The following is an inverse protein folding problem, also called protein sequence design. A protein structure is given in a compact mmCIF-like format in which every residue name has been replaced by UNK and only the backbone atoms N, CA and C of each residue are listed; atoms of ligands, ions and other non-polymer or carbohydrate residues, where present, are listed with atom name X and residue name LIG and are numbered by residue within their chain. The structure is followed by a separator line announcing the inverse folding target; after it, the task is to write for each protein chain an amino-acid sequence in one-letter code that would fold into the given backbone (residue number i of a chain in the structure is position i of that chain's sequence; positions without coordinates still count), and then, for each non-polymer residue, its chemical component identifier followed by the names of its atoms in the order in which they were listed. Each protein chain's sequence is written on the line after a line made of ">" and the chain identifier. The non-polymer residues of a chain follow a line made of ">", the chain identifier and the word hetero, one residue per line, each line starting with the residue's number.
data_IF_325446039578
#
_entry.id   IF_325446039578
#
_cell.length_a   1.000
_cell.length_b   1.000
_cell.length_c   1.000
_cell.angle_alpha   90.00
_cell.angle_beta   90.00
_cell.angle_gamma   90.00
#
_symmetry.space_group_name_H-M   'P 1'
#
loop_
_entity.id
_entity.type
_entity.pdbx_description
1 polymer ?
#
# COMPACT_ATOMS: atom_id res chain seq x y z
N UNK A 1 -33.66 15.05 10.77
CA UNK A 1 -32.95 13.80 10.81
C UNK A 1 -33.78 12.39 11.28
N UNK A 2 -34.28 12.14 12.51
CA UNK A 2 -35.04 11.25 12.65
C UNK A 2 -36.97 11.43 12.36
N UNK A 3 -37.40 12.73 12.45
CA UNK A 3 -38.58 13.12 12.14
C UNK A 3 -38.36 12.78 10.31
N UNK A 4 -37.40 12.83 9.72
CA UNK A 4 -37.43 12.82 8.45
C UNK A 4 -37.49 11.10 7.81
N UNK A 5 -37.14 10.69 8.72
CA UNK A 5 -37.01 8.65 8.53
C UNK A 5 -38.63 8.59 8.78
N UNK A 6 -38.96 8.83 9.81
CA UNK A 6 -40.55 8.37 10.33
C UNK A 6 -41.53 8.90 9.50
N UNK A 7 -41.46 10.19 8.70
CA UNK A 7 -42.35 10.54 7.58
C UNK A 7 -42.15 9.81 6.49
N UNK A 8 -40.91 9.49 6.32
CA UNK A 8 -40.70 9.04 4.68
C UNK A 8 -41.53 7.59 4.85
N UNK A 9 -41.15 6.74 6.20
CA UNK A 9 -41.98 5.00 6.59
C UNK A 9 -42.89 5.31 6.70
N UNK A 10 -43.90 6.55 7.08
CA UNK A 10 -45.48 6.26 7.13
C UNK A 10 -45.94 7.04 5.94
N UNK A 11 -45.61 7.60 5.23
CA UNK A 11 -46.07 7.62 3.62
C UNK A 11 -45.73 6.66 2.15
N UNK A 12 -44.98 5.77 3.07
CA UNK A 12 -44.60 4.62 2.06
C UNK A 12 -45.88 3.28 2.35
N UNK A 13 -45.93 3.16 3.54
CA UNK A 13 -46.83 2.61 4.25
C UNK A 13 -48.49 2.24 3.30
N UNK A 14 -48.55 3.73 3.08
CA UNK A 14 -49.88 4.23 2.70
C UNK A 14 -50.30 3.70 1.87
N UNK A 15 -51.76 3.20 1.44
CA UNK A 15 -52.39 2.15 0.52
C UNK A 15 -52.14 0.94 0.80
N UNK A 16 -51.64 0.05 1.37
CA UNK A 16 -51.67 -1.19 1.77
C UNK A 16 -52.88 -1.61 2.93
N UNK A 17 -54.22 -2.52 1.77
CA UNK A 17 -54.77 -3.02 2.59
C UNK A 17 -54.80 -4.30 3.99
N UNK A 18 -53.46 -5.38 3.33
CA UNK A 18 -53.15 -6.26 3.93
C UNK A 18 -51.74 -6.32 4.71
N UNK A 19 -51.43 -7.05 5.66
CA UNK A 19 -50.01 -6.81 6.16
C UNK A 19 -48.95 -7.71 5.74
N UNK A 20 -48.95 -8.34 4.51
CA UNK A 20 -48.15 -8.78 3.35
C UNK A 20 -47.55 -7.76 2.45
N UNK A 21 -48.46 -7.16 2.16
CA UNK A 21 -48.57 -5.44 1.40
C UNK A 21 -46.83 -4.67 1.78
N UNK A 22 -47.34 -4.35 3.35
CA UNK A 22 -46.18 -3.70 4.76
C UNK A 22 -45.45 -4.61 4.62
N UNK A 23 -45.12 -5.85 4.60
CA UNK A 23 -43.92 -6.60 4.93
C UNK A 23 -43.12 -6.43 3.57
N UNK A 24 -43.87 -6.60 2.32
CA UNK A 24 -43.61 -6.63 1.13
C UNK A 24 -42.41 -5.53 0.70
N UNK A 25 -43.69 -4.60 0.95
CA UNK A 25 -42.89 -2.73 0.88
C UNK A 25 -41.09 -2.92 1.86
N UNK A 26 -41.46 -3.34 2.80
CA UNK A 26 -40.53 -2.78 3.81
C UNK A 26 -39.00 -3.65 3.54
N UNK A 27 -39.54 -4.90 3.15
CA UNK A 27 -38.59 -6.00 2.57
C UNK A 27 -37.56 -5.59 1.10
N UNK A 28 -38.94 -5.34 0.27
CA UNK A 28 -38.05 -4.17 -0.96
C UNK A 28 -36.94 -3.06 -0.47
N UNK A 29 -37.34 -2.42 0.49
CA UNK A 29 -36.83 -1.24 0.75
C UNK A 29 -35.51 -1.57 1.60
N UNK A 30 -35.39 -2.51 2.53
CA UNK A 30 -34.24 -2.54 2.87
C UNK A 30 -33.05 -3.41 1.81
N UNK A 31 -34.17 -4.18 0.93
CA UNK A 31 -33.27 -4.88 -0.34
C UNK A 31 -32.26 -3.70 -0.86
N UNK A 32 -33.42 -3.28 -1.36
CA UNK A 32 -32.86 -1.93 -2.37
C UNK A 32 -31.51 -0.98 -1.33
N UNK A 33 -31.73 -0.74 -0.41
CA UNK A 33 -30.96 0.14 0.37
C UNK A 33 -29.63 -0.80 0.88
N UNK A 34 -29.72 -2.07 1.32
CA UNK A 34 -28.57 -2.72 1.10
C UNK A 34 -27.88 -3.05 -0.03
N UNK A 35 -28.67 -3.32 -1.20
CA UNK A 35 -27.68 -3.16 -2.08
C UNK A 35 -27.63 -2.33 -3.16
N UNK A 36 -27.38 -0.48 -2.71
CA UNK A 36 -27.37 0.83 -2.63
C UNK A 36 -25.48 0.14 -2.04
N UNK A 37 -25.97 -0.08 -0.55
CA UNK A 37 -24.87 0.03 0.48
C UNK A 37 -23.78 -0.49 0.03
N UNK A 38 -24.19 -1.95 -0.30
CA UNK A 38 -22.86 -2.93 -0.96
C UNK A 38 -22.07 -1.98 -2.29
N UNK A 39 -22.91 -1.81 -3.05
CA UNK A 39 -22.44 -0.63 -3.89
C UNK A 39 -21.24 0.35 -3.80
N UNK A 40 -22.12 0.98 -3.02
CA UNK A 40 -21.03 2.20 -2.36
C UNK A 40 -19.78 1.45 -1.94
N UNK A 41 -19.55 0.64 -0.63
CA UNK A 41 -18.80 -0.26 -0.22
C UNK A 41 -17.35 -0.81 -1.33
N UNK A 42 -18.14 -1.38 -2.13
CA UNK A 42 -17.32 -1.61 -3.36
C UNK A 42 -16.53 -0.50 -3.95
N UNK A 43 -17.37 0.47 -4.34
CA UNK A 43 -16.77 1.50 -4.81
C UNK A 43 -15.74 2.56 -4.10
N UNK A 44 -16.04 2.46 -2.52
CA UNK A 44 -14.92 3.19 -1.84
C UNK A 44 -13.86 2.49 -1.93
N UNK A 45 -13.70 0.82 -1.67
CA UNK A 45 -12.56 -0.46 -1.70
C UNK A 45 -12.22 -0.12 -2.95
N UNK A 46 -12.59 0.11 -4.08
CA UNK A 46 -11.41 0.69 -5.58
C UNK A 46 -10.60 1.80 -5.18
N UNK A 47 -11.58 2.82 -4.46
CA UNK A 47 -10.96 4.46 -4.25
C UNK A 47 -9.81 4.17 -3.33
N UNK A 48 -9.54 2.90 -2.45
CA UNK A 48 -8.74 3.25 -1.45
C UNK A 48 -7.20 2.57 -1.92
N UNK A 49 -6.54 3.62 -1.85
CA UNK A 49 -4.98 3.69 -2.24
C UNK A 49 -4.28 3.62 -1.13
N UNK A 50 -3.18 3.01 -0.84
CA UNK A 50 -1.86 3.55 0.29
C UNK A 50 -1.63 4.74 0.47
N UNK A 51 -0.80 5.52 -0.97
CA UNK A 51 -1.13 6.71 -0.98
C UNK A 51 -0.02 7.88 0.30
N UNK A 52 -0.47 8.27 1.16
CA UNK A 52 0.17 9.38 2.33
C UNK A 52 -0.47 8.29 3.68
N UNK A 53 -0.70 6.75 3.54
CA UNK A 53 -1.21 6.59 4.95
C UNK A 53 0.23 5.44 4.67
N UNK A 54 -0.05 5.07 6.43
CA UNK A 54 1.29 3.46 6.64
C UNK A 54 0.11 2.66 6.18
N UNK A 55 0.66 1.53 5.82
CA UNK A 55 0.23 0.19 5.28
C UNK A 55 -0.71 -0.55 6.46
N UNK A 56 -0.26 -0.42 7.58
CA UNK A 56 -1.28 -0.56 8.51
C UNK A 56 -2.81 -0.38 8.51
N UNK A 57 -2.64 1.45 8.64
CA UNK A 57 -3.86 2.03 7.52
C UNK A 57 -4.51 1.53 6.78
N UNK A 58 -3.93 1.46 5.88
CA UNK A 58 -4.52 1.07 4.73
C UNK A 58 -5.19 -0.57 4.91
N UNK A 59 -4.17 -1.37 5.17
CA UNK A 59 -4.93 -2.65 5.33
C UNK A 59 -6.00 -2.79 6.13
N UNK A 60 -6.02 -1.81 7.51
CA UNK A 60 -6.90 -2.01 8.15
C UNK A 60 -8.16 -1.62 7.67
N UNK A 61 -8.57 -0.01 6.98
CA UNK A 61 -9.46 0.19 6.03
C UNK A 61 -10.31 -0.84 5.35
N UNK A 62 -9.23 -1.31 4.14
CA UNK A 62 -10.23 -2.21 3.46
C UNK A 62 -10.35 -3.51 4.30
N UNK A 63 -9.63 -4.57 5.66
CA UNK A 63 -10.38 -4.82 6.42
C UNK A 63 -11.65 -3.82 6.76
N UNK A 64 -11.83 -2.79 6.98
CA UNK A 64 -13.58 -2.64 7.51
C UNK A 64 -14.10 -2.60 6.51
N UNK A 65 -13.63 -2.49 5.41
CA UNK A 65 -14.97 -2.31 4.11
C UNK A 65 -15.28 -3.52 3.79
N UNK A 66 -14.36 -4.50 3.70
CA UNK A 66 -14.93 -6.09 3.41
C UNK A 66 -15.24 -6.79 4.90
N UNK A 67 -15.53 -6.04 5.90
CA UNK A 67 -16.49 -6.87 7.48
C UNK A 67 -17.38 -6.04 7.31
N UNK A 68 -17.76 -4.60 6.83
CA UNK A 68 -19.06 -3.87 6.37
C UNK A 68 -19.98 -5.31 5.18
N UNK A 69 -19.27 -5.36 4.21
CA UNK A 69 -19.66 -5.55 3.32
C UNK A 69 -20.75 -7.50 3.68
N UNK A 70 -19.37 -8.19 4.56
CA UNK A 70 -19.70 -9.33 4.80
C UNK A 70 -21.54 -9.00 6.06
N UNK A 71 -21.43 -7.92 6.53
CA UNK A 71 -22.24 -7.99 7.60
C UNK A 71 -23.82 -7.76 6.86
N UNK A 72 -23.23 -6.77 5.40
CA UNK A 72 -24.46 -6.55 5.35
C UNK A 72 -24.75 -7.75 3.43
N UNK A 73 -24.38 -9.12 4.62
CA UNK A 73 -24.78 -10.13 3.66
C UNK A 73 -24.00 -10.22 2.24
N UNK A 74 -23.10 -9.40 1.83
CA UNK A 74 -22.45 -9.33 0.80
C UNK A 74 -20.76 -9.59 1.09
N UNK A 75 -20.29 -10.74 1.54
CA UNK A 75 -18.69 -11.01 1.93
C UNK A 75 -17.90 -11.17 0.70
N UNK A 76 -16.49 -11.05 1.17
CA UNK A 76 -15.98 -10.27 -0.14
C UNK A 76 -15.21 -12.29 0.04
N UNK A 77 -14.49 -12.96 -1.12
CA UNK A 77 -13.61 -13.96 -1.78
C UNK A 77 -12.10 -13.52 -0.77
N UNK A 78 -11.54 -14.57 -0.73
CA UNK A 78 -10.29 -14.63 -0.42
C UNK A 78 -9.55 -13.77 -1.91
N UNK A 79 -9.90 -14.36 -2.60
CA UNK A 79 -9.14 -13.57 -4.12
C UNK A 79 -10.17 -11.99 -4.50
N UNK A 80 -11.06 -11.56 -4.25
CA UNK A 80 -11.44 -10.67 -4.21
C UNK A 80 -10.66 -9.41 -3.28
N UNK A 81 -10.21 -10.13 -2.17
CA UNK A 81 -9.68 -9.07 -0.75
C UNK A 81 -8.38 -9.01 -1.40
N UNK A 82 -7.68 -9.92 -1.75
CA UNK A 82 -5.59 -10.17 -2.07
C UNK A 82 -5.57 -9.17 -3.24
N UNK A 83 -7.06 -8.78 -4.48
CA UNK A 83 -7.08 -8.32 -5.75
C UNK A 83 -6.95 -6.98 -5.05
N UNK A 84 -8.50 -6.51 -4.19
CA UNK A 84 -8.33 -5.11 -3.76
C UNK A 84 -7.09 -4.41 -3.09
N UNK A 85 -6.71 -5.12 -2.33
CA UNK A 85 -5.23 -5.10 -1.46
C UNK A 85 -4.38 -4.27 -2.71
N UNK A 86 -3.68 -5.44 -3.60
CA UNK A 86 -2.65 -5.33 -4.60
C UNK A 86 -2.97 -3.86 -5.32
N UNK A 87 -4.37 -3.73 -6.23
CA UNK A 87 -4.74 -2.63 -6.65
C UNK A 87 -4.48 -1.37 -6.12
N UNK A 88 -4.27 -1.04 -4.94
CA UNK A 88 -4.45 -0.19 -3.96
C UNK A 88 -3.07 0.57 -3.73
N UNK A 89 -1.60 -0.19 -4.33
CA UNK A 89 -0.23 -0.59 -4.18
C UNK A 89 -0.05 0.15 -4.88
N UNK A 90 1.15 1.61 -4.36
CA UNK A 90 1.80 2.27 -5.32
C UNK A 90 2.68 1.15 -6.30
N UNK A 91 3.46 1.86 -7.21
CA UNK A 91 4.29 1.33 -8.06
C UNK A 91 5.99 0.38 -7.31
N UNK A 92 6.33 1.25 -6.21
CA UNK A 92 7.19 1.11 -5.25
C UNK A 92 6.98 -0.48 -4.59
N UNK A 93 5.91 -0.88 -4.71
CA UNK A 93 5.34 -2.34 -4.05
C UNK A 93 5.72 -3.42 -4.84
N UNK A 94 5.87 -2.79 -6.63
CA UNK A 94 5.51 -4.04 -7.60
C UNK A 94 6.57 -5.32 -7.09
N UNK A 95 7.85 -5.39 -6.85
CA UNK A 95 8.16 -6.32 -6.36
C UNK A 95 7.83 -7.45 -5.47
N UNK A 96 6.93 -7.42 -4.32
CA UNK A 96 6.19 -7.75 -3.71
C UNK A 96 4.56 -7.91 -4.08
N UNK A 97 4.28 -7.48 -4.93
CA UNK A 97 2.84 -8.28 -5.73
C UNK A 97 3.94 -8.99 -6.98
N UNK A 98 4.39 -9.14 -7.67
CA UNK A 98 4.68 -10.02 -8.33
C UNK A 98 5.18 -11.21 -7.74
N UNK A 99 5.94 -11.26 -6.71
CA UNK A 99 5.83 -12.50 -5.44
C UNK A 99 4.75 -12.93 -5.51
N UNK A 100 3.90 -12.46 -4.86
CA UNK A 100 2.47 -12.29 -4.74
C UNK A 100 1.38 -13.38 -6.10
N UNK A 101 1.22 -12.62 -7.22
CA UNK A 101 0.97 -12.94 -8.35
C UNK A 101 1.52 -14.12 -8.72
N UNK A 102 2.90 -14.73 -8.66
CA UNK A 102 3.52 -15.98 -9.46
C UNK A 102 3.68 -17.04 -8.93
N UNK A 103 1.83 -16.99 -7.60
CA UNK A 103 2.16 -18.38 -7.03
C UNK A 103 0.92 -18.82 -7.34
N UNK A 104 0.40 -20.45 -7.85
CA UNK A 104 -0.35 -20.90 -8.35
C UNK A 104 -1.81 -20.57 -8.03
N UNK A 105 -1.59 -20.38 -6.23
CA UNK A 105 -2.81 -20.22 -5.38
C UNK A 105 -2.53 -18.87 -4.60
N UNK A 106 -3.89 -18.10 -4.84
CA UNK A 106 -4.46 -17.31 -3.63
C UNK A 106 -3.26 -17.50 -2.23
N UNK A 107 -2.73 -16.78 -1.25
CA UNK A 107 -1.82 -16.85 -0.32
C UNK A 107 -3.33 -16.42 0.80
N UNK A 108 -3.00 -17.37 1.81
CA UNK A 108 -3.82 -16.66 2.75
C UNK A 108 -3.82 -15.06 3.46
N UNK A 109 -4.48 -14.58 3.53
CA UNK A 109 -4.67 -13.04 3.86
C UNK A 109 -3.37 -12.65 5.15
N UNK A 110 -3.53 -13.23 6.34
CA UNK A 110 -2.25 -12.61 7.12
C UNK A 110 -0.69 -13.06 6.53
N UNK A 111 -0.76 -14.04 5.62
CA UNK A 111 0.38 -13.89 4.81
C UNK A 111 0.68 -12.75 3.64
N UNK A 112 -0.15 -12.59 2.98
CA UNK A 112 0.20 -11.43 2.26
C UNK A 112 0.23 -10.11 2.78
N UNK A 113 -0.45 -9.75 4.08
CA UNK A 113 -0.31 -8.76 5.23
C UNK A 113 1.44 -8.40 5.52
N UNK A 114 2.13 -9.53 5.80
CA UNK A 114 3.24 -9.58 6.72
C UNK A 114 3.99 -9.80 5.24
N UNK A 115 3.92 -10.03 4.35
CA UNK A 115 4.94 -9.51 2.93
C UNK A 115 4.63 -8.17 2.65
N UNK A 116 3.58 -7.57 3.08
CA UNK A 116 3.61 -5.91 2.61
C UNK A 116 4.26 -5.19 3.89
N UNK A 117 4.02 -5.36 4.97
CA UNK A 117 4.46 -5.39 6.31
C UNK A 117 6.03 -4.94 6.19
N UNK A 118 6.26 -6.28 5.73
CA UNK A 118 7.71 -6.40 5.74
C UNK A 118 8.95 -5.73 5.18
N UNK A 119 7.75 -5.29 3.74
CA UNK A 119 8.58 -4.56 2.71
C UNK A 119 8.74 -3.26 2.84
N UNK A 120 7.26 -2.44 3.47
CA UNK A 120 7.11 -1.19 4.33
C UNK A 120 8.61 -1.08 5.52
N UNK A 121 8.64 -1.83 6.42
CA UNK A 121 9.98 -2.05 7.22
C UNK A 121 11.55 -1.77 6.17
N UNK A 122 11.60 -2.39 5.68
CA UNK A 122 13.07 -2.59 4.72
C UNK A 122 13.30 -0.95 3.83
N UNK A 123 11.79 -0.73 2.84
CA UNK A 123 11.80 0.15 2.13
C UNK A 123 12.38 1.82 3.52
N UNK A 124 11.97 1.68 4.84
CA UNK A 124 11.77 2.87 5.70
C UNK A 124 13.36 2.44 6.68
N UNK A 125 14.35 1.36 6.23
CA UNK A 125 15.47 1.22 6.63
C UNK A 125 16.57 1.57 5.34
N UNK A 126 16.34 1.11 4.59
CA UNK A 126 17.12 1.90 3.33
C UNK A 126 17.18 3.57 3.20
N UNK A 127 15.90 3.91 3.40
CA UNK A 127 15.50 5.52 3.37
C UNK A 127 16.52 5.97 4.86
N UNK A 128 16.84 5.63 5.65
CA UNK A 128 16.98 6.15 7.33
C UNK A 128 18.73 5.90 6.92
N UNK A 129 19.32 4.72 5.71
CA UNK A 129 20.68 4.49 6.16
C UNK A 129 21.10 5.68 4.38
N UNK A 130 20.02 6.06 3.94
CA UNK A 130 20.65 6.46 2.54
C UNK A 130 20.27 8.81 3.17
N UNK A 131 19.82 8.77 4.24
CA UNK A 131 20.30 10.14 5.11
C UNK A 131 21.91 10.45 5.64
N UNK A 132 22.79 8.41 6.02
CA UNK A 132 23.47 8.70 6.83
C UNK A 132 24.60 8.64 5.09
N UNK A 133 24.71 9.14 4.52
CA UNK A 133 26.06 9.12 3.62
C UNK A 133 27.23 8.43 3.77
N UNK A 134 27.26 7.03 3.17
CA UNK A 134 28.81 6.62 3.32
C UNK A 134 29.64 7.05 2.32
N UNK A 135 30.18 8.22 3.42
CA UNK A 135 31.34 8.07 2.42
C UNK A 135 32.38 7.57 2.33
N UNK A 136 32.47 7.35 0.84
CA UNK A 136 33.24 6.53 0.35
C UNK A 136 34.91 7.45 0.30
N UNK A 137 35.76 6.61 1.11
CA UNK A 137 37.34 7.03 0.88
C UNK A 137 37.64 6.34 0.00
N UNK A 138 37.76 6.48 -0.91
CA UNK A 138 38.18 5.97 -2.43
C UNK A 138 40.31 6.62 -1.87
N UNK A 139 40.94 5.35 -0.97
CA UNK A 139 42.59 6.00 -0.63
C UNK A 139 42.93 5.12 -1.72
N UNK A 140 43.41 5.67 -3.15
CA UNK A 140 44.04 5.39 -4.08
C UNK A 140 45.78 4.72 -3.69
N UNK A 141 45.85 3.88 -3.31
CA UNK A 141 47.24 3.90 -2.93
C UNK A 141 48.22 3.38 -3.85
N UNK A 142 48.60 4.46 -4.47
CA UNK A 142 49.52 4.72 -5.76
C UNK A 142 50.51 5.44 -4.64
N UNK A 143 51.93 3.88 -4.49
CA UNK A 143 53.34 4.36 -3.64
C UNK A 143 53.98 5.54 -3.81
N UNK A 144 54.19 5.99 -2.68
CA UNK A 144 55.07 7.30 -1.91
C UNK A 144 56.80 6.69 -2.75
N UNK A 145 56.81 7.03 -4.04
CA UNK A 145 58.18 6.84 -4.29
C UNK A 145 59.08 8.33 -3.83
N UNK A 146 59.14 8.71 -2.72
CA UNK A 146 59.88 9.97 -2.19
C UNK A 146 61.50 9.63 -2.61
N UNK A 147 62.16 10.21 -3.49
CA UNK A 147 63.61 10.31 -3.73
C UNK A 147 63.77 11.66 -3.81
N UNK A 148 64.43 12.40 -2.47
CA UNK A 148 64.75 13.59 -2.21
C UNK A 148 66.51 13.64 -2.88
N UNK A 149 66.70 14.73 -3.37
CA UNK A 149 68.04 15.25 -3.62
C UNK A 149 68.40 14.93 -5.03
N UNK A 150 69.14 16.58 -5.47
CA UNK A 150 69.51 17.53 -5.34
C UNK A 150 70.45 18.56 -5.97
N UNK A 151 70.42 19.84 -5.83
CA UNK A 151 71.06 20.67 -6.94
C UNK A 151 71.99 20.60 -7.72
N UNK A 152 71.57 20.83 -8.91
CA UNK A 152 72.68 21.81 -9.68
C UNK A 152 74.24 22.13 -9.79
N UNK A 153 75.30 21.74 -10.98
CA UNK A 153 76.70 22.48 -10.93
C UNK A 153 77.07 21.83 -11.86
N UNK A 154 76.90 22.53 -13.13
CA UNK A 154 77.79 22.94 -14.36
C UNK A 154 79.59 23.54 -13.78
N UNK A 155 80.47 23.18 -14.44
CA UNK A 155 81.68 23.64 -14.71
C UNK A 155 82.92 22.91 -15.05
N UNK A 156 83.60 23.25 -16.42
CA UNK A 156 84.63 23.54 -16.68
C UNK A 156 86.15 22.28 -15.91
N UNK A 157 86.48 21.30 -16.98
CA UNK A 157 87.61 21.57 -17.54
C UNK A 157 89.13 21.18 -16.82
N UNK A 158 89.79 21.21 -17.73
CA UNK A 158 91.57 21.35 -17.75
C UNK A 158 92.29 19.55 -17.30
N UNK A 159 93.05 19.25 -18.02
CA UNK A 159 93.70 18.07 -18.12
C UNK A 159 95.36 18.49 -17.30
N UNK A 160 96.20 17.18 -17.42
CA UNK A 160 97.86 17.11 -17.23
C UNK A 160 98.24 15.44 -16.88
N UNK A 161 99.22 15.31 -18.49
CA UNK A 161 99.72 14.10 -17.68
C UNK A 161 100.06 13.55 -18.83
#
# INVERSE_FOLDING_TARGET
>A
MLLDALEVYSSRVIGSVHSNQVWDKVHEYFHTQTKARARQLRTDLRSTTLDDQSMRDFLTQIKNIADELAGIGSPMTLEEYVDAVLEGLPQEYAPVVSVIESKFATPPIAKVEALLLAHELRANQFRKQSFFSPSINYTQGYSRGSVSGGHSGRCHGRGSG
#
